data_IF_889092952310
#
_entry.id   IF_889092952310
#
_cell.length_a   1.000
_cell.length_b   1.000
_cell.length_c   1.000
_cell.angle_alpha   90.00
_cell.angle_beta   90.00
_cell.angle_gamma   90.00
#
_symmetry.space_group_name_H-M   'P 1'
#
loop_
_entity.id
_entity.type
_entity.pdbx_description
1 polymer ?
#
# COMPACT_ATOMS: atom_id res chain seq x y z
N UNK A 1 -5.04 5.56 18.73
CA UNK A 1 -5.87 4.48 18.45
C UNK A 1 -6.82 5.44 17.05
N UNK A 2 -6.88 4.89 15.74
CA UNK A 2 -7.34 5.72 15.03
C UNK A 2 -8.81 5.01 14.92
N UNK A 3 -9.96 6.20 15.44
CA UNK A 3 -11.28 4.98 15.76
C UNK A 3 -11.76 5.45 14.31
N UNK A 4 -12.87 3.96 13.72
CA UNK A 4 -13.28 4.05 12.45
C UNK A 4 -14.58 4.86 12.60
N UNK A 5 -14.10 5.79 11.91
CA UNK A 5 -16.15 6.82 11.31
C UNK A 5 -16.21 6.40 10.17
N UNK A 6 -17.14 5.48 10.30
CA UNK A 6 -18.15 4.65 9.13
C UNK A 6 -18.37 5.86 8.10
N UNK A 7 -19.00 7.13 9.04
CA UNK A 7 -19.95 8.57 8.64
C UNK A 7 -17.95 9.71 7.96
N UNK A 8 -17.22 9.00 8.11
CA UNK A 8 -15.94 9.66 7.69
C UNK A 8 -16.04 9.35 5.98
N UNK A 9 -16.04 7.70 5.76
CA UNK A 9 -16.23 7.45 4.25
C UNK A 9 -16.98 8.42 3.13
N UNK A 10 -18.13 8.53 3.76
CA UNK A 10 -18.74 9.83 3.44
C UNK A 10 -18.43 11.30 3.17
N UNK A 11 -17.71 11.28 3.99
CA UNK A 11 -16.55 12.77 4.01
C UNK A 11 -15.56 12.67 3.27
N UNK A 12 -15.21 11.85 2.86
CA UNK A 12 -13.76 12.04 2.23
C UNK A 12 -14.06 11.09 1.23
N UNK A 13 -14.64 12.28 -0.09
CA UNK A 13 -14.92 11.64 -1.40
C UNK A 13 -13.79 10.85 -1.92
N UNK A 14 -13.56 9.99 -2.39
CA UNK A 14 -12.79 9.19 -3.35
C UNK A 14 -11.69 10.14 -4.08
N UNK A 15 -12.76 11.39 -4.26
CA UNK A 15 -11.90 12.38 -5.34
C UNK A 15 -10.50 13.19 -4.57
N UNK A 16 -10.81 12.86 -3.08
CA UNK A 16 -9.94 13.25 -2.18
C UNK A 16 -8.37 12.71 -2.02
N UNK A 17 -8.96 11.73 -2.02
CA UNK A 17 -8.08 10.32 -1.76
C UNK A 17 -7.00 10.23 -3.70
N UNK A 18 -7.89 10.49 -4.29
CA UNK A 18 -7.45 10.07 -5.38
C UNK A 18 -6.63 11.59 -6.06
N UNK A 19 -6.81 12.88 -5.81
CA UNK A 19 -5.96 13.93 -5.63
C UNK A 19 -4.80 13.69 -4.88
N UNK A 20 -4.74 13.43 -3.73
CA UNK A 20 -3.37 13.61 -3.06
C UNK A 20 -2.91 11.92 -3.77
N UNK A 21 -3.27 10.95 -4.24
CA UNK A 21 -2.59 10.19 -4.76
C UNK A 21 -1.56 10.98 -6.42
N UNK A 22 -2.74 11.67 -6.83
CA UNK A 22 -2.31 12.30 -8.11
C UNK A 22 -1.63 13.45 -7.58
N UNK A 23 -1.16 14.28 -6.84
CA UNK A 23 0.36 15.29 -6.13
C UNK A 23 0.49 14.36 -5.98
N UNK A 24 1.25 13.32 -5.27
CA UNK A 24 2.32 12.54 -4.84
C UNK A 24 2.86 12.52 -6.46
N UNK A 25 2.03 11.38 -7.07
CA UNK A 25 2.49 11.12 -8.39
C UNK A 25 3.38 12.24 -9.37
N UNK A 26 2.44 13.50 -9.24
CA UNK A 26 3.25 14.62 -9.76
C UNK A 26 4.43 14.93 -9.37
N UNK A 27 4.89 14.86 -7.98
CA UNK A 27 6.04 15.41 -7.22
C UNK A 27 7.19 14.18 -7.43
N UNK A 28 6.77 12.94 -7.78
CA UNK A 28 7.65 11.77 -8.38
C UNK A 28 8.03 11.85 -9.70
N UNK A 29 6.90 12.49 -10.79
CA UNK A 29 7.24 12.48 -12.06
C UNK A 29 7.92 14.10 -12.30
N UNK A 30 7.82 14.43 -11.29
CA UNK A 30 9.15 16.02 -11.75
C UNK A 30 10.67 15.38 -11.68
N UNK A 31 10.95 14.90 -10.97
CA UNK A 31 11.95 14.15 -10.54
C UNK A 31 12.45 12.70 -12.05
N UNK A 32 11.62 11.95 -12.32
CA UNK A 32 11.76 10.89 -13.02
C UNK A 32 10.83 10.85 -14.10
N UNK A 33 11.58 10.78 -15.40
CA UNK A 33 10.46 10.85 -16.52
C UNK A 33 9.86 9.46 -16.89
N UNK A 34 10.12 8.59 -16.38
CA UNK A 34 8.79 6.73 -16.11
C UNK A 34 8.88 5.98 -14.58
N UNK A 35 7.53 5.84 -14.60
CA UNK A 35 7.10 5.56 -13.25
C UNK A 35 6.97 3.91 -13.94
N UNK A 36 7.09 2.83 -12.77
CA UNK A 36 5.99 1.65 -12.50
C UNK A 36 5.57 1.56 -10.99
N UNK A 37 4.70 1.34 -10.92
CA UNK A 37 3.70 1.30 -9.56
C UNK A 37 3.30 -0.09 -9.15
N UNK A 38 3.08 -0.25 -8.32
CA UNK A 38 2.07 -1.54 -7.58
C UNK A 38 1.37 -1.55 -6.93
N UNK A 39 0.55 -1.76 -6.69
CA UNK A 39 -0.26 -1.63 -4.94
C UNK A 39 -0.23 -3.74 -4.45
N UNK A 40 -0.14 -3.77 -3.81
CA UNK A 40 -0.60 -4.67 -2.37
C UNK A 40 -1.30 -4.30 -1.03
N UNK A 41 -2.19 -5.10 -1.14
CA UNK A 41 -2.90 -4.79 -0.15
C UNK A 41 -2.18 -5.97 1.52
N UNK A 42 -2.50 -5.02 2.38
CA UNK A 42 -1.33 -5.89 3.87
C UNK A 42 -2.36 -5.87 5.00
N UNK A 43 -2.99 -6.90 5.64
CA UNK A 43 -3.44 -7.01 6.60
C UNK A 43 -2.89 -7.58 7.63
N UNK A 44 -3.19 -8.09 8.84
CA UNK A 44 -2.66 -9.58 10.05
C UNK A 44 -4.01 -10.98 9.33
N UNK A 45 -3.44 -11.64 9.63
CA UNK A 45 -3.89 -13.11 9.39
C UNK A 45 -4.87 -13.69 10.75
N UNK A 46 -5.95 -14.03 10.18
CA UNK A 46 -7.13 -14.32 11.55
C UNK A 46 -6.12 -14.71 12.43
N UNK A 47 -6.63 -14.95 14.07
CA UNK A 47 -6.43 -15.49 15.10
C UNK A 47 -4.48 -15.08 15.11
N UNK A 48 -4.26 -14.17 14.58
CA UNK A 48 -2.48 -14.17 15.69
C UNK A 48 -3.29 -12.49 16.36
N UNK A 49 -2.15 -12.83 16.96
CA UNK A 49 -1.62 -11.81 18.38
C UNK A 49 -2.30 -10.11 17.78
N UNK A 50 -1.65 -10.19 16.49
CA UNK A 50 -1.39 -8.62 15.77
C UNK A 50 -3.21 -9.01 15.20
N UNK A 51 -3.86 -9.50 14.99
CA UNK A 51 -4.80 -9.84 14.52
C UNK A 51 -6.07 -9.12 15.30
N UNK A 52 -5.79 -9.60 16.46
CA UNK A 52 -6.76 -9.78 17.72
C UNK A 52 -6.44 -8.45 18.54
N UNK A 53 -5.27 -7.85 18.57
CA UNK A 53 -4.55 -6.26 19.12
C UNK A 53 -5.27 -5.93 18.32
N UNK A 54 -5.67 -5.78 17.19
CA UNK A 54 -6.33 -5.00 15.83
C UNK A 54 -5.67 -3.31 15.99
N UNK A 55 -4.84 -3.31 15.66
CA UNK A 55 -3.99 -1.80 16.38
C UNK A 55 -3.59 -1.01 15.31
N UNK A 56 -4.01 0.20 14.81
CA UNK A 56 -3.50 0.99 14.20
C UNK A 56 -2.52 1.80 13.89
N UNK A 57 -1.84 1.82 15.25
CA UNK A 57 -0.70 2.41 15.39
C UNK A 57 0.78 1.13 15.34
N UNK A 58 -0.10 -0.42 15.71
CA UNK A 58 1.15 -1.47 15.54
C UNK A 58 1.48 -1.53 13.52
N UNK A 59 0.25 -1.66 13.35
CA UNK A 59 0.33 -1.76 11.86
C UNK A 59 0.80 -0.53 11.08
N UNK A 60 0.56 0.83 11.27
CA UNK A 60 1.29 1.85 11.00
C UNK A 60 2.98 1.58 11.02
N UNK A 61 3.57 1.48 12.13
CA UNK A 61 4.99 0.77 12.78
C UNK A 61 5.74 -0.20 11.60
N UNK A 62 4.78 -1.23 11.28
CA UNK A 62 4.86 -2.17 10.81
C UNK A 62 5.12 -1.96 9.31
N UNK A 63 4.18 -1.12 8.88
CA UNK A 63 4.35 -0.46 7.46
C UNK A 63 5.18 1.02 7.43
N UNK A 64 5.47 1.48 8.51
CA UNK A 64 6.99 2.10 8.42
C UNK A 64 8.44 1.51 7.95
N UNK A 65 8.71 0.22 8.65
CA UNK A 65 9.86 -0.88 8.56
C UNK A 65 9.42 -1.31 7.43
N UNK A 66 8.30 -1.46 6.81
CA UNK A 66 8.24 -1.94 5.47
C UNK A 66 8.96 -0.99 4.25
N UNK A 67 8.52 0.27 4.99
CA UNK A 67 8.37 1.40 3.90
C UNK A 67 10.13 1.84 3.18
N UNK A 68 10.65 1.79 5.00
CA UNK A 68 12.06 2.34 4.74
C UNK A 68 12.65 1.08 4.33
N UNK A 69 12.58 -0.54 4.44
CA UNK A 69 13.00 -1.51 3.89
C UNK A 69 12.62 -1.41 2.15
N UNK A 70 11.88 -0.88 1.43
CA UNK A 70 11.47 -1.73 0.33
C UNK A 70 12.29 0.09 -0.57
N UNK A 71 12.27 1.47 0.08
CA UNK A 71 12.91 2.54 -0.36
C UNK A 71 14.86 2.44 -0.07
N UNK A 72 15.21 1.50 0.37
CA UNK A 72 16.40 1.24 0.17
C UNK A 72 17.07 0.38 -0.64
N UNK A 73 15.92 -0.29 -0.88
CA UNK A 73 16.22 -1.22 -2.85
C UNK A 73 16.57 -0.41 -3.71
N UNK A 74 17.44 -0.86 -4.67
CA UNK A 74 17.86 -0.20 -6.02
C UNK A 74 16.44 -0.13 -6.71
N UNK A 75 16.07 1.11 -7.52
CA UNK A 75 15.06 1.34 -8.17
C UNK A 75 13.63 1.67 -7.43
N UNK A 76 13.66 1.77 -6.27
CA UNK A 76 11.88 2.00 -5.10
C UNK A 76 12.70 3.61 -5.06
N UNK A 77 11.55 4.54 -5.68
CA UNK A 77 11.48 5.97 -5.80
C UNK A 77 10.69 6.67 -5.03
N UNK A 78 9.76 5.42 -4.29
CA UNK A 78 8.21 6.27 -3.06
C UNK A 78 7.88 5.26 -3.34
N UNK A 79 6.64 5.52 -1.78
CA UNK A 79 5.64 5.10 -1.71
C UNK A 79 4.69 5.96 -0.93
N UNK A 80 3.77 5.19 -0.93
CA UNK A 80 2.48 5.89 -0.42
C UNK A 80 1.63 4.30 -0.03
N UNK A 81 1.14 5.00 1.05
CA UNK A 81 -0.02 3.31 2.08
C UNK A 81 -1.15 4.84 2.51
N UNK A 82 -2.38 3.98 2.75
CA UNK A 82 -3.67 4.15 2.78
C UNK A 82 -4.41 3.14 4.00
N UNK A 83 -4.87 3.66 5.46
CA UNK A 83 -5.31 2.64 6.87
C UNK A 83 -6.94 2.54 5.91
N UNK A 84 -7.13 1.45 5.69
CA UNK A 84 -8.85 1.16 5.84
C UNK A 84 -9.14 0.50 6.79
N UNK A 85 -10.43 0.26 7.39
CA UNK A 85 -11.10 -0.60 8.18
C UNK A 85 -12.00 -1.11 7.48
N UNK A 86 -12.27 -2.37 7.64
CA UNK A 86 -13.01 -3.48 7.13
C UNK A 86 -15.17 -3.15 7.70
N UNK A 87 -15.56 -3.71 6.99
CA UNK A 87 -16.90 -3.68 7.40
C UNK A 87 -16.74 -4.40 8.88
N UNK A 88 -15.91 -5.72 9.59
CA UNK A 88 -16.05 -6.26 10.37
C UNK A 88 -15.59 -5.76 11.15
N UNK A 89 -14.93 -4.05 11.29
CA UNK A 89 -14.03 -3.61 12.20
C UNK A 89 -12.28 -3.75 12.16
N UNK A 90 -12.00 -4.98 11.29
CA UNK A 90 -10.39 -5.11 11.13
C UNK A 90 -9.67 -3.85 10.24
N UNK A 91 -7.98 -3.74 10.64
CA UNK A 91 -7.45 -2.77 10.20
C UNK A 91 -6.75 -3.60 9.11
N UNK A 92 -6.60 -2.78 7.81
CA UNK A 92 -5.85 -3.34 7.20
C UNK A 92 -5.07 -1.85 5.92
N UNK A 93 -4.28 -2.23 4.98
CA UNK A 93 -3.58 -1.00 4.39
C UNK A 93 -3.54 -1.18 3.07
N UNK A 94 -3.79 -0.19 2.25
CA UNK A 94 -3.49 -0.42 0.56
C UNK A 94 -2.27 0.09 0.56
N UNK A 95 -1.30 -0.30 0.01
CA UNK A 95 0.53 0.41 0.14
C UNK A 95 0.67 0.06 -1.56
N UNK A 96 1.22 1.54 -2.15
CA UNK A 96 1.57 1.29 -3.47
C UNK A 96 2.98 1.88 -3.56
N UNK A 97 3.57 1.49 -4.17
CA UNK A 97 5.54 1.46 -4.30
C UNK A 97 5.60 2.00 -6.04
N UNK A 98 6.13 3.10 -6.01
CA UNK A 98 6.70 3.35 -7.26
C UNK A 98 8.68 3.13 -7.29
N UNK A 99 8.11 2.85 -8.92
CA UNK A 99 9.57 2.26 -9.24
C UNK A 99 10.07 3.01 -10.34
N UNK A 100 11.85 2.64 -10.17
CA UNK A 100 11.74 3.69 -11.88
C UNK A 100 11.70 2.59 -13.09
N UNK A 101 10.82 3.30 -13.62
CA UNK A 101 10.22 2.53 -15.22
C UNK A 101 11.29 2.29 -15.87
N UNK A 102 12.27 3.31 -15.79
CA UNK A 102 13.15 3.08 -17.32
C UNK A 102 14.35 1.95 -16.70
N UNK A 103 14.48 1.99 -15.06
CA UNK A 103 15.47 0.67 -14.72
C UNK A 103 14.58 -0.69 -14.93
N UNK A 104 13.34 -0.79 -14.43
CA UNK A 104 12.59 -1.96 -14.45
C UNK A 104 11.07 -1.44 -15.02
N UNK A 105 11.28 -3.02 -15.78
CA UNK A 105 9.63 -3.15 -16.91
C UNK A 105 8.47 -3.80 -15.78
N UNK A 106 9.42 -4.68 -14.99
CA UNK A 106 7.80 -5.57 -14.25
C UNK A 106 8.12 -5.64 -12.61
N UNK A 107 7.35 -4.93 -12.27
CA UNK A 107 6.41 -5.00 -10.95
C UNK A 107 7.16 -6.13 -9.91
N UNK A 108 6.89 -7.54 -9.98
CA UNK A 108 6.68 -8.98 -9.94
C UNK A 108 7.84 -9.06 -8.81
N UNK A 109 9.11 -8.71 -9.18
CA UNK A 109 10.32 -9.50 -8.11
C UNK A 109 10.52 -8.32 -6.90
N UNK A 110 9.31 -6.97 -7.24
CA UNK A 110 9.38 -5.89 -5.75
C UNK A 110 7.98 -6.61 -5.15
N UNK A 111 7.21 -6.88 -5.29
CA UNK A 111 5.69 -7.75 -4.86
C UNK A 111 6.83 -8.87 -4.09
N UNK A 112 7.27 -9.80 -4.60
CA UNK A 112 7.95 -10.80 -4.05
C UNK A 112 8.34 -10.18 -2.77
N UNK A 113 9.42 -9.56 -3.00
CA UNK A 113 10.02 -8.90 -1.97
C UNK A 113 9.65 -7.98 -0.70
N UNK A 114 8.23 -7.66 -1.29
CA UNK A 114 7.67 -6.58 -0.20
C UNK A 114 6.61 -7.70 0.96
N UNK A 115 6.75 -9.01 -0.10
CA UNK A 115 5.87 -9.87 0.82
C UNK A 115 6.39 -10.18 1.99
N UNK A 116 7.80 -11.27 1.39
CA UNK A 116 8.71 -11.37 2.28
C UNK A 116 8.93 -10.47 3.33
N UNK A 117 9.32 -9.15 3.18
CA UNK A 117 9.35 -8.38 4.14
C UNK A 117 8.26 -8.11 5.30
N UNK A 118 7.31 -8.33 4.44
CA UNK A 118 6.02 -7.86 5.32
C UNK A 118 6.12 -9.14 6.33
N UNK A 119 6.23 -10.15 5.93
CA UNK A 119 6.49 -11.48 6.44
C UNK A 119 7.13 -11.43 7.81
N UNK A 120 8.30 -10.84 7.22
CA UNK A 120 9.02 -10.57 8.39
C UNK A 120 9.04 -9.79 9.74
N UNK A 121 9.09 -8.55 8.94
CA UNK A 121 8.21 -7.43 10.27
C UNK A 121 7.48 -8.24 10.99
N UNK A 122 6.32 -8.98 10.86
CA UNK A 122 5.20 -8.92 11.19
C UNK A 122 5.48 -10.54 12.36
N UNK A 123 7.09 -11.16 11.69
CA UNK A 123 6.83 -11.96 12.53
C UNK A 123 5.96 -13.57 12.39
N UNK A 124 5.51 -13.52 10.57
CA UNK A 124 4.69 -14.36 10.15
C UNK A 124 3.30 -14.04 10.60
N UNK A 125 3.11 -13.39 11.11
CA UNK A 125 1.49 -12.82 11.27
C UNK A 125 0.60 -12.04 10.47
N UNK A 126 1.72 -11.34 9.39
CA UNK A 126 1.23 -10.59 7.98
C UNK A 126 0.88 -11.39 7.25
N UNK A 127 -0.44 -10.88 6.52
CA UNK A 127 -1.01 -11.38 4.83
C UNK A 127 -0.51 -10.31 3.90
N UNK A 128 -0.51 -10.61 2.61
CA UNK A 128 -0.63 -9.36 1.75
C UNK A 128 -1.55 -10.01 0.37
N UNK A 129 -1.86 -9.23 -0.29
CA UNK A 129 -2.48 -9.90 -1.28
C UNK A 129 -1.73 -8.63 -2.14
N UNK A 130 -1.55 -9.07 -3.65
CA UNK A 130 -1.05 -8.61 -4.74
C UNK A 130 -2.59 -8.00 -5.50
N UNK A 131 -2.34 -6.79 -6.04
CA UNK A 131 -3.28 -6.55 -6.97
C UNK A 131 -2.93 -6.71 -8.62
N UNK A 132 -4.16 -7.55 -9.10
CA UNK A 132 -3.56 -8.24 -10.54
C UNK A 132 -3.53 -7.30 -11.63
N UNK A 133 -3.03 -6.75 -12.29
CA UNK A 133 -2.48 -5.85 -13.13
C UNK A 133 -3.14 -5.46 -14.11
N UNK A 134 -4.25 -6.76 -14.16
CA UNK A 134 -5.71 -6.32 -15.16
C UNK A 134 -6.95 -6.21 -14.77
N UNK A 135 -7.14 -5.88 -13.44
CA UNK A 135 -7.89 -5.24 -12.64
C UNK A 135 -7.48 -3.50 -12.19
N UNK A 136 -6.56 -3.51 -11.68
CA UNK A 136 -6.09 -2.05 -11.93
C UNK A 136 -5.86 -1.15 -13.32
N UNK A 137 -5.46 -2.01 -14.49
CA UNK A 137 -5.64 -1.31 -15.54
C UNK A 137 -7.00 -0.95 -16.15
N UNK A 138 -8.37 -1.75 -15.81
CA UNK A 138 -9.21 -1.43 -16.24
C UNK A 138 -10.05 -0.51 -15.51
N UNK A 139 -10.10 -0.47 -14.29
CA UNK A 139 -10.24 1.03 -13.47
C UNK A 139 -9.84 1.83 -13.76
N UNK A 140 -8.03 2.12 -14.18
CA UNK A 140 -7.60 3.22 -14.67
C UNK A 140 -8.22 4.02 -16.33
N UNK A 141 -8.70 2.44 -16.86
CA UNK A 141 -9.10 3.15 -18.13
C UNK A 141 -10.05 3.93 -18.17
N UNK A 142 -10.68 3.22 -17.56
CA UNK A 142 -12.73 3.15 -17.48
C UNK A 142 -13.12 4.77 -16.39
N UNK A 143 -11.84 5.46 -16.05
CA UNK A 143 -11.90 6.31 -14.97
C UNK A 143 -11.39 7.46 -15.60
N UNK A 144 -10.67 7.69 -16.69
CA UNK A 144 -10.14 8.46 -17.32
C UNK A 144 -10.99 9.50 -18.36
#
# INVERSE_FOLDING_TARGET
MQRHYPHLKKIIPNDFLLNLINHHLNQILACHAKILAFRMDVDYQRGTNRFIRNSSIEIQDDLRELTQAMISLPGVIGSFWVLEWTSEGAVHAHAIFYLNGREHQKSFPFISQAGELWHQITYGEGKYQRCKPKEYHQDNINNV
#
